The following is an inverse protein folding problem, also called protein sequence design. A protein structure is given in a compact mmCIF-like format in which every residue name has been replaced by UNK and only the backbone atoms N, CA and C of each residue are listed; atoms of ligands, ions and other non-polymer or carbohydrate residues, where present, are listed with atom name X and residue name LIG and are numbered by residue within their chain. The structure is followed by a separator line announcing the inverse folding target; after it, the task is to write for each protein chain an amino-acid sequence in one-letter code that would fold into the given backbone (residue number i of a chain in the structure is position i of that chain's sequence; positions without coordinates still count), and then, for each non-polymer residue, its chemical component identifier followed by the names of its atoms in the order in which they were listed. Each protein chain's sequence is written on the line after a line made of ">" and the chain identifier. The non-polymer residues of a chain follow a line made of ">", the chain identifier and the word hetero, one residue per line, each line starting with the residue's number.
data_IF_096155387417
#
_entry.id   IF_096155387417
#
_cell.length_a   1.000
_cell.length_b   1.000
_cell.length_c   1.000
_cell.angle_alpha   90.00
_cell.angle_beta   90.00
_cell.angle_gamma   90.00
#
_symmetry.space_group_name_H-M   'P 1'
#
loop_
_entity.id
_entity.type
_entity.pdbx_description
1 polymer ?
#
# COMPACT_ATOMS: atom_id res chain seq x y z
N UNK A 1 28.68 11.88 11.81
CA UNK A 1 28.31 10.63 11.93
C UNK A 1 27.52 10.84 11.08
N UNK A 2 27.88 9.35 9.91
CA UNK A 2 27.20 8.73 8.93
C UNK A 2 27.17 7.56 8.91
N UNK A 3 26.52 6.58 7.94
CA UNK A 3 25.70 5.52 7.62
C UNK A 3 26.29 4.91 6.36
N UNK A 4 27.11 4.23 6.33
CA UNK A 4 27.88 3.10 5.26
C UNK A 4 27.87 1.72 5.31
N UNK A 5 27.18 1.14 4.70
CA UNK A 5 26.79 -0.14 4.90
C UNK A 5 26.41 -1.17 6.19
N UNK A 6 25.21 -0.40 6.24
CA UNK A 6 24.88 -1.14 7.78
C UNK A 6 25.37 -0.83 8.97
N UNK A 7 26.52 0.20 8.87
CA UNK A 7 27.42 0.71 9.86
C UNK A 7 27.22 2.15 10.33
N UNK A 8 27.79 2.14 11.52
CA UNK A 8 27.86 3.56 11.59
C UNK A 8 28.93 4.09 11.59
N UNK A 9 29.41 5.06 10.79
CA UNK A 9 30.99 5.74 11.00
C UNK A 9 30.76 6.96 11.07
N UNK A 10 32.22 7.45 11.71
CA UNK A 10 32.82 8.64 12.43
C UNK A 10 33.21 9.30 10.89
N UNK A 11 32.49 10.32 10.89
CA UNK A 11 32.45 11.29 9.78
C UNK A 11 34.39 11.60 9.05
N UNK A 12 35.19 11.84 10.18
CA UNK A 12 36.17 12.93 10.81
C UNK A 12 37.29 11.47 10.00
N UNK A 13 37.05 10.06 10.28
CA UNK A 13 38.20 9.68 10.00
C UNK A 13 37.81 8.09 9.49
N UNK A 14 36.12 7.99 9.42
CA UNK A 14 35.59 6.81 8.68
C UNK A 14 35.49 5.90 9.68
N UNK A 15 36.01 5.80 10.53
CA UNK A 15 36.18 4.67 11.72
C UNK A 15 34.75 4.17 11.70
N UNK A 16 34.32 3.23 11.76
CA UNK A 16 33.30 2.21 12.33
C UNK A 16 32.89 2.21 13.81
N UNK A 17 31.80 3.04 14.28
CA UNK A 17 31.70 2.63 15.67
C UNK A 17 31.00 1.73 15.83
N UNK A 18 29.81 1.39 15.29
CA UNK A 18 29.03 0.39 15.46
C UNK A 18 27.69 -0.02 14.39
N UNK A 19 27.33 -0.95 14.23
CA UNK A 19 26.33 -1.69 13.65
C UNK A 19 25.05 -1.20 13.65
N UNK A 20 24.28 -0.84 12.90
CA UNK A 20 23.12 -0.35 13.07
C UNK A 20 21.90 -1.72 13.56
N UNK A 21 22.31 -2.88 13.36
CA UNK A 21 21.92 -3.90 14.24
C UNK A 21 22.28 -4.21 15.64
N UNK A 22 23.80 -3.69 16.22
CA UNK A 22 23.99 -3.44 17.39
C UNK A 22 23.49 -2.06 18.11
N UNK A 23 23.06 -1.07 17.26
CA UNK A 23 22.35 0.06 17.91
C UNK A 23 21.02 -0.16 18.30
N UNK A 24 20.50 -0.78 17.07
CA UNK A 24 18.65 -1.25 17.38
C UNK A 24 18.79 -2.36 18.86
N UNK A 25 19.75 -3.33 18.62
CA UNK A 25 19.67 -4.18 19.77
C UNK A 25 19.94 -3.64 21.42
N UNK A 26 20.69 -2.53 20.92
CA UNK A 26 20.86 -1.69 22.46
C UNK A 26 20.21 -0.45 23.06
N UNK A 27 19.39 -0.03 21.68
CA UNK A 27 18.37 1.14 22.51
C UNK A 27 17.18 0.32 22.78
N UNK A 28 16.86 -1.18 22.09
CA UNK A 28 15.53 -1.79 22.30
C UNK A 28 15.77 -2.46 23.82
N UNK A 29 16.85 -3.11 24.39
CA UNK A 29 16.78 -4.13 25.16
C UNK A 29 17.47 -3.61 26.31
N UNK A 30 18.43 -2.34 26.12
CA UNK A 30 19.42 -2.31 27.27
C UNK A 30 19.12 -0.36 27.79
N UNK A 31 17.75 -0.20 28.37
CA UNK A 31 17.54 0.98 28.76
C UNK A 31 17.83 1.42 29.93
N UNK A 32 19.08 0.87 30.38
CA UNK A 32 20.16 2.09 31.17
C UNK A 32 21.16 2.42 30.95
N UNK A 33 20.88 2.24 29.45
CA UNK A 33 22.68 2.44 28.59
C UNK A 33 21.79 3.91 27.54
N UNK A 34 20.92 3.57 27.01
CA UNK A 34 20.26 3.95 25.76
C UNK A 34 18.73 4.29 25.99
N UNK A 35 18.04 5.53 25.31
CA UNK A 35 16.81 5.67 25.15
C UNK A 35 16.41 4.72 23.82
N UNK A 36 15.13 5.04 23.61
CA UNK A 36 14.38 4.46 22.30
C UNK A 36 14.35 5.36 21.34
N UNK A 37 15.15 4.84 20.30
CA UNK A 37 15.12 5.46 19.10
C UNK A 37 13.82 5.26 18.52
N UNK A 38 13.17 6.57 18.21
CA UNK A 38 11.89 6.77 17.74
C UNK A 38 11.83 8.03 17.16
N UNK A 39 11.56 7.98 15.85
CA UNK A 39 10.97 9.31 14.93
C UNK A 39 9.32 8.93 14.51
N UNK A 40 9.55 10.14 14.64
CA UNK A 40 8.00 10.48 14.17
C UNK A 40 8.10 11.70 12.49
N UNK A 41 7.43 11.43 11.50
CA UNK A 41 7.07 12.30 10.47
C UNK A 41 5.78 12.60 9.94
N UNK A 42 5.67 14.00 9.85
CA UNK A 42 3.95 13.86 9.30
C UNK A 42 4.26 14.46 7.91
N UNK A 43 3.70 14.02 6.94
CA UNK A 43 4.05 14.36 5.62
C UNK A 43 2.48 15.28 5.15
N UNK A 44 2.12 16.37 4.78
CA UNK A 44 0.87 17.00 3.96
C UNK A 44 0.86 16.94 2.79
N UNK A 45 0.23 16.13 2.29
CA UNK A 45 -0.28 16.28 0.88
C UNK A 45 -0.94 18.12 0.65
N UNK A 46 -0.38 18.52 -0.56
CA UNK A 46 -0.77 20.13 -0.55
C UNK A 46 -1.66 19.80 -2.15
N UNK A 47 -1.33 19.23 -2.51
CA UNK A 47 -2.30 18.44 -3.98
C UNK A 47 -3.01 17.50 -3.92
N UNK A 48 -4.30 17.18 -4.37
CA UNK A 48 -4.89 15.94 -4.43
C UNK A 48 -4.37 15.63 -5.81
N UNK A 49 -3.98 14.03 -6.12
CA UNK A 49 -3.99 13.18 -7.14
C UNK A 49 -4.97 12.53 -7.19
N UNK A 50 -5.41 12.67 -8.55
CA UNK A 50 -6.76 12.20 -8.92
C UNK A 50 -6.43 10.93 -9.54
N UNK A 51 -6.64 9.57 -9.54
CA UNK A 51 -6.90 8.61 -10.15
C UNK A 51 -7.78 8.48 -11.39
N UNK A 52 -7.80 8.01 -12.72
CA UNK A 52 -8.95 7.42 -13.19
C UNK A 52 -9.06 6.46 -13.67
N UNK A 53 -10.25 5.82 -14.21
CA UNK A 53 -10.59 4.31 -14.33
C UNK A 53 -12.18 4.03 -15.21
N UNK A 54 -11.87 3.19 -15.96
CA UNK A 54 -12.94 2.52 -17.04
C UNK A 54 -13.04 1.32 -16.53
N UNK A 55 -14.81 0.84 -15.94
CA UNK A 55 -15.09 -0.54 -15.79
C UNK A 55 -15.82 -0.78 -16.90
N UNK A 56 -15.77 -1.98 -18.12
CA UNK A 56 -16.50 -2.59 -19.04
C UNK A 56 -17.23 -3.77 -18.42
N UNK A 57 -18.68 -3.93 -18.82
CA UNK A 57 -18.86 -5.22 -18.04
C UNK A 57 -19.55 -6.12 -19.21
N UNK A 58 -19.85 -6.96 -19.50
CA UNK A 58 -20.72 -8.25 -20.57
C UNK A 58 -21.38 -9.00 -19.70
N UNK A 59 -22.51 -8.64 -19.79
CA UNK A 59 -23.75 -9.21 -19.31
C UNK A 59 -24.58 -9.60 -20.33
N UNK A 60 -25.48 -11.10 -19.39
CA UNK A 60 -26.44 -11.70 -20.04
C UNK A 60 -27.74 -11.39 -19.22
N UNK A 61 -28.82 -11.21 -19.72
CA UNK A 61 -30.05 -10.56 -18.92
C UNK A 61 -31.33 -11.82 -19.62
N UNK A 62 -31.68 -12.82 -18.73
CA UNK A 62 -32.56 -13.38 -19.15
C UNK A 62 -33.93 -13.07 -18.59
N UNK A 63 -35.15 -12.52 -19.15
CA UNK A 63 -36.11 -11.90 -18.32
C UNK A 63 -37.23 -12.95 -18.32
N UNK A 64 -37.51 -14.07 -19.23
CA UNK A 64 -38.31 -14.78 -18.30
C UNK A 64 -37.66 -15.03 -17.35
N UNK A 65 -36.69 -15.53 -17.02
CA UNK A 65 -36.43 -16.24 -15.78
C UNK A 65 -35.67 -15.10 -14.78
N UNK A 66 -35.68 -13.96 -15.78
CA UNK A 66 -35.18 -12.84 -14.54
C UNK A 66 -33.69 -13.47 -13.92
N UNK A 67 -33.12 -13.68 -14.64
CA UNK A 67 -31.57 -13.53 -14.51
C UNK A 67 -30.90 -13.27 -14.67
N UNK A 68 -29.39 -12.28 -13.99
CA UNK A 68 -28.54 -11.90 -14.38
C UNK A 68 -27.36 -12.86 -14.61
N UNK A 69 -26.51 -12.84 -15.27
CA UNK A 69 -25.10 -13.63 -15.84
C UNK A 69 -24.15 -12.63 -15.68
N UNK A 70 -23.22 -12.42 -15.00
CA UNK A 70 -21.93 -11.75 -15.65
C UNK A 70 -21.07 -12.55 -16.23
N UNK A 71 -20.69 -12.05 -17.57
CA UNK A 71 -19.82 -12.87 -19.06
C UNK A 71 -18.23 -12.92 -18.74
N UNK A 72 -18.05 -11.16 -18.24
CA UNK A 72 -16.85 -10.83 -18.22
C UNK A 72 -16.41 -9.19 -17.86
N UNK A 73 -15.42 -9.05 -17.50
CA UNK A 73 -15.44 -7.53 -16.71
C UNK A 73 -14.33 -7.34 -16.66
N UNK A 74 -13.56 -5.92 -17.61
CA UNK A 74 -12.75 -5.87 -17.43
C UNK A 74 -12.61 -3.98 -17.35
N UNK A 75 -11.29 -3.99 -16.16
CA UNK A 75 -10.99 -2.41 -15.67
C UNK A 75 -9.81 -1.98 -15.85
N UNK A 76 -9.64 -1.01 -16.78
CA UNK A 76 -8.87 0.18 -17.34
C UNK A 76 -8.68 0.82 -16.05
N UNK A 77 -7.45 0.98 -15.05
CA UNK A 77 -7.14 2.00 -14.46
C UNK A 77 -5.83 2.39 -14.03
N UNK A 78 -6.04 4.17 -14.47
CA UNK A 78 -4.88 4.97 -13.96
C UNK A 78 -4.47 5.65 -12.70
N UNK A 79 -3.63 5.07 -11.96
CA UNK A 79 -3.15 5.86 -10.64
C UNK A 79 -2.04 6.32 -10.81
N UNK A 80 -1.10 6.56 -12.13
CA UNK A 80 -0.11 7.10 -12.06
C UNK A 80 1.40 6.03 -12.14
N UNK A 81 1.72 6.90 -11.15
CA UNK A 81 3.21 6.01 -10.84
C UNK A 81 2.94 4.77 -9.44
N UNK A 82 3.17 3.63 -9.81
CA UNK A 82 2.68 2.07 -8.40
C UNK A 82 3.99 2.42 -7.71
N UNK A 83 3.83 2.48 -6.17
CA UNK A 83 4.60 2.29 -5.61
C UNK A 83 5.09 0.67 -5.15
N UNK A 84 3.79 -0.08 -5.23
CA UNK A 84 3.33 -1.78 -5.20
C UNK A 84 2.88 -2.22 -6.57
N UNK A 85 2.89 -2.24 -7.46
CA UNK A 85 2.33 -3.07 -8.43
C UNK A 85 0.89 -3.86 -7.92
N UNK A 86 1.40 -4.67 -6.83
CA UNK A 86 0.59 -6.27 -6.53
C UNK A 86 -0.47 -5.49 -5.49
N UNK A 87 -0.13 -4.40 -4.80
CA UNK A 87 -1.28 -4.07 -3.83
C UNK A 87 -2.30 -3.08 -4.69
N UNK A 88 -1.80 -2.45 -5.65
CA UNK A 88 -2.77 -1.79 -6.34
C UNK A 88 -3.88 -2.34 -7.10
N UNK A 89 -3.41 -3.61 -7.59
CA UNK A 89 -3.83 -4.75 -8.41
C UNK A 89 -5.13 -5.43 -6.91
N UNK A 90 -4.54 -5.50 -6.49
CA UNK A 90 -5.00 -5.96 -5.23
C UNK A 90 -6.75 -4.70 -4.80
N UNK A 91 -6.25 -3.54 -4.75
CA UNK A 91 -7.30 -2.94 -5.04
C UNK A 91 -8.20 -2.68 -5.67
N UNK A 92 -7.64 -2.66 -6.76
CA UNK A 92 -8.99 -2.98 -7.84
C UNK A 92 -9.49 -3.86 -8.31
N UNK A 93 -9.11 -5.12 -7.76
CA UNK A 93 -10.45 -6.66 -7.97
C UNK A 93 -10.91 -6.04 -6.40
N UNK A 94 -10.79 -5.96 -5.43
CA UNK A 94 -11.21 -5.58 -4.26
C UNK A 94 -12.86 -4.80 -4.71
N UNK A 95 -12.45 -3.33 -5.08
CA UNK A 95 -13.18 -2.69 -5.41
C UNK A 95 -14.44 -3.07 -6.90
N UNK A 96 -13.87 -4.15 -7.73
CA UNK A 96 -14.98 -4.71 -9.27
C UNK A 96 -15.75 -6.34 -7.94
N UNK A 97 -14.64 -6.32 -7.16
CA UNK A 97 -15.83 -7.60 -5.95
C UNK A 97 -16.46 -7.01 -5.67
N UNK A 98 -16.78 -5.80 -4.72
CA UNK A 98 -17.84 -5.18 -3.86
C UNK A 98 -18.66 -4.28 -5.45
N UNK A 99 -18.67 -3.85 -5.88
CA UNK A 99 -19.19 -3.15 -7.18
C UNK A 99 -20.40 -4.92 -7.54
N UNK A 100 -19.73 -5.89 -8.28
CA UNK A 100 -20.56 -6.70 -8.55
C UNK A 100 -21.64 -6.99 -7.38
N UNK A 101 -21.39 -7.17 -6.24
CA UNK A 101 -22.15 -7.81 -4.94
C UNK A 101 -23.05 -6.53 -4.74
N UNK A 102 -22.77 -5.33 -4.66
CA UNK A 102 -23.85 -4.39 -5.05
C UNK A 102 -24.81 -4.25 -5.94
N UNK A 103 -24.56 -5.13 -7.28
CA UNK A 103 -25.09 -4.64 -8.62
C UNK A 103 -26.05 -5.88 -8.49
N UNK A 104 -25.78 -7.10 -7.89
CA UNK A 104 -26.41 -8.42 -7.89
C UNK A 104 -26.41 -9.30 -6.89
N UNK A 105 -26.48 -8.82 -5.80
CA UNK A 105 -26.78 -9.44 -4.13
C UNK A 105 -27.37 -8.56 -3.51
N UNK A 106 -25.93 -7.31 -3.15
CA UNK A 106 -26.19 -6.46 -1.91
C UNK A 106 -27.59 -5.56 -2.24
N UNK A 107 -28.61 -5.44 -0.88
CA UNK A 107 -29.43 -4.42 -0.72
C UNK A 107 -29.30 -3.67 0.66
N UNK A 108 -29.12 -2.18 0.56
CA UNK A 108 -29.03 -1.52 1.68
C UNK A 108 -30.20 -1.09 1.95
N UNK A 109 -31.28 -1.28 3.20
CA UNK A 109 -31.99 -0.77 3.80
C UNK A 109 -32.11 0.20 4.82
#
# INVERSE_FOLDING_TARGET
>A
MDIVDGNIIRSTDGKALMSLKELAMTAQYNAAKSERITAESTFTIRNNAYSFGCTFVDIEVDIPMCKVTLRDIVNVHDCGKLINPALAEAQVHGGMSMAIGYGMGEQLL
#
